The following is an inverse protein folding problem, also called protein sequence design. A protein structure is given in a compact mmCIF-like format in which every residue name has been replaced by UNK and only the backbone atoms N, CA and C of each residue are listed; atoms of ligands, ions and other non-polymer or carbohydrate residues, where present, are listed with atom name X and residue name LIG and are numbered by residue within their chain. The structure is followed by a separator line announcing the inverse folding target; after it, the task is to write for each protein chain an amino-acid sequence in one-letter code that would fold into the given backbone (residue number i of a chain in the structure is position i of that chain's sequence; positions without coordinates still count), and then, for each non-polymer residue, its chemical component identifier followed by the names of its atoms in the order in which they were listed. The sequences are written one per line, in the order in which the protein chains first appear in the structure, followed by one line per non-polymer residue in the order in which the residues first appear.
data_IF_946426978603
#
_entry.id   IF_946426978603
#
_cell.length_a   1.000
_cell.length_b   1.000
_cell.length_c   1.000
_cell.angle_alpha   90.00
_cell.angle_beta   90.00
_cell.angle_gamma   90.00
#
_symmetry.space_group_name_H-M   'P 1'
#
loop_
_entity.id
_entity.type
_entity.pdbx_description
1 polymer ?
#
# COMPACT_ATOMS: atom_id res chain seq x y z
N UNK A 1 -6.23 17.71 -42.38
CA UNK A 1 -6.04 17.37 -40.81
C UNK A 1 -5.94 16.67 -40.10
N UNK A 2 -4.73 15.87 -39.93
CA UNK A 2 -4.34 14.78 -39.23
C UNK A 2 -4.14 15.03 -37.87
N UNK A 3 -5.64 14.53 -37.11
CA UNK A 3 -5.52 14.47 -35.64
C UNK A 3 -4.61 13.31 -35.36
N UNK A 4 -3.22 13.60 -34.93
CA UNK A 4 -2.36 12.69 -33.72
C UNK A 4 -3.38 12.48 -32.69
N UNK A 5 -3.19 10.99 -32.98
CA UNK A 5 -3.83 10.75 -31.74
C UNK A 5 -3.21 10.50 -30.56
N UNK A 6 -3.46 11.06 -29.68
CA UNK A 6 -2.67 11.02 -28.15
C UNK A 6 -2.53 9.32 -27.98
N UNK A 7 -0.95 9.00 -27.68
CA UNK A 7 -1.00 7.84 -27.01
C UNK A 7 -1.49 7.86 -25.84
N UNK A 8 -1.78 6.39 -25.89
CA UNK A 8 -2.66 5.76 -24.46
C UNK A 8 -1.63 5.78 -23.41
N UNK A 9 -2.30 6.32 -22.35
CA UNK A 9 -1.37 7.04 -21.04
C UNK A 9 -1.27 5.34 -20.30
N UNK A 10 0.21 5.01 -19.80
CA UNK A 10 0.05 3.70 -19.36
C UNK A 10 -1.17 3.61 -17.85
N UNK A 11 -1.55 2.46 -17.68
CA UNK A 11 -2.26 3.06 -16.59
C UNK A 11 -1.29 2.98 -14.92
N UNK A 12 0.36 2.66 -15.40
CA UNK A 12 1.38 2.75 -14.28
C UNK A 12 1.21 4.47 -13.89
N UNK A 13 1.32 5.72 -15.38
CA UNK A 13 1.25 6.62 -15.40
C UNK A 13 -0.24 7.44 -14.68
N UNK A 14 -1.35 6.99 -14.69
CA UNK A 14 -2.37 7.07 -14.80
C UNK A 14 -2.85 7.16 -12.96
N UNK A 15 -1.88 5.97 -12.33
CA UNK A 15 -2.10 5.80 -10.96
C UNK A 15 -0.74 6.70 -10.12
N UNK A 16 0.22 6.82 -11.27
CA UNK A 16 1.11 8.03 -10.02
C UNK A 16 0.47 9.52 -10.24
N UNK A 17 -0.52 9.67 -11.58
CA UNK A 17 -1.08 10.91 -11.33
C UNK A 17 -1.89 11.00 -10.59
N UNK A 18 -2.63 10.23 -10.00
CA UNK A 18 -3.89 9.90 -9.16
C UNK A 18 -3.14 10.34 -7.68
N UNK A 19 -2.15 9.73 -7.54
CA UNK A 19 -1.73 9.76 -6.31
C UNK A 19 -0.83 10.72 -6.04
N UNK A 20 -0.08 11.63 -6.91
CA UNK A 20 0.10 12.99 -6.46
C UNK A 20 -1.03 13.75 -6.45
N UNK A 21 -2.33 13.65 -7.55
CA UNK A 21 -3.25 14.60 -7.28
C UNK A 21 -3.89 15.24 -6.22
N UNK A 22 -4.15 13.70 -5.39
CA UNK A 22 -5.08 13.47 -4.04
C UNK A 22 -3.94 13.39 -3.13
N UNK A 23 -2.61 12.91 -3.34
CA UNK A 23 -2.13 12.27 -2.00
C UNK A 23 -0.69 13.31 -1.51
N UNK A 24 -0.52 14.37 -3.30
CA UNK A 24 0.53 15.53 -2.93
C UNK A 24 0.46 16.19 -1.43
N UNK A 25 -0.29 16.44 -1.04
CA UNK A 25 -0.30 17.12 0.62
C UNK A 25 0.19 16.54 1.64
N UNK A 26 0.16 15.05 1.77
CA UNK A 26 0.14 14.10 2.40
C UNK A 26 1.95 14.01 2.51
N UNK A 27 2.35 13.33 0.77
CA UNK A 27 3.42 13.20 0.50
C UNK A 27 4.40 14.21 0.41
N UNK A 28 4.01 15.17 0.57
CA UNK A 28 5.39 16.54 0.85
C UNK A 28 4.78 16.79 2.16
N UNK A 29 4.27 16.48 3.66
CA UNK A 29 4.10 16.23 4.82
C UNK A 29 5.21 16.21 6.04
N UNK A 30 5.70 16.40 6.70
CA UNK A 30 6.95 16.32 7.91
C UNK A 30 6.34 14.78 8.53
N UNK A 31 5.34 14.54 8.79
CA UNK A 31 4.76 13.12 9.23
C UNK A 31 4.89 12.16 8.11
N UNK A 32 5.12 12.47 6.41
CA UNK A 32 5.60 11.32 5.68
C UNK A 32 7.13 11.41 5.40
N UNK A 33 7.59 12.66 6.12
CA UNK A 33 9.45 12.57 5.84
C UNK A 33 9.56 11.53 6.70
N UNK A 34 8.99 11.99 7.80
CA UNK A 34 9.14 11.36 9.37
C UNK A 34 8.89 9.97 8.98
N UNK A 35 8.13 8.96 8.44
CA UNK A 35 7.84 8.02 8.05
C UNK A 35 9.01 7.09 7.45
N UNK A 36 9.26 8.08 6.30
CA UNK A 36 10.42 7.41 5.00
C UNK A 36 11.62 7.29 6.44
N UNK A 37 11.91 7.86 7.35
CA UNK A 37 12.86 7.40 8.02
C UNK A 37 12.75 6.72 9.44
N UNK A 38 11.69 6.43 9.64
CA UNK A 38 11.19 5.23 10.73
C UNK A 38 11.03 3.74 10.26
N UNK A 39 11.64 3.02 10.78
CA UNK A 39 12.02 1.92 10.59
C UNK A 39 10.64 1.04 11.01
N UNK A 40 9.56 0.31 10.42
CA UNK A 40 8.95 -0.47 9.94
C UNK A 40 8.73 -1.63 10.15
N UNK A 41 9.30 -2.45 9.71
CA UNK A 41 9.45 -3.97 10.10
C UNK A 41 11.31 -4.17 9.95
N UNK A 42 11.73 -5.00 9.89
CA UNK A 42 12.99 -5.18 9.34
C UNK A 42 14.39 -4.48 8.18
N UNK A 43 13.67 -4.18 7.55
CA UNK A 43 14.64 -3.39 6.25
C UNK A 43 13.39 -2.74 5.89
N UNK A 44 12.07 -2.38 5.74
CA UNK A 44 11.34 -1.24 4.86
C UNK A 44 11.11 -0.37 6.22
N UNK A 45 10.82 1.30 5.99
CA UNK A 45 10.84 2.01 6.39
C UNK A 45 8.99 1.89 6.40
N UNK A 46 8.06 2.80 7.62
CA UNK A 46 6.98 3.17 7.27
C UNK A 46 5.93 3.47 6.09
N UNK A 47 6.76 4.78 5.83
CA UNK A 47 7.12 5.47 4.44
C UNK A 47 7.09 4.85 3.04
N UNK A 48 7.85 3.76 2.99
CA UNK A 48 8.29 2.94 1.91
C UNK A 48 7.18 2.17 1.73
N UNK A 49 6.71 1.21 3.00
CA UNK A 49 5.66 0.58 3.27
C UNK A 49 4.23 1.52 2.58
N UNK A 50 3.45 2.55 3.38
CA UNK A 50 3.23 3.18 3.02
C UNK A 50 2.93 4.01 1.18
N UNK A 51 3.64 3.75 0.74
CA UNK A 51 3.89 3.85 -0.50
C UNK A 51 3.29 2.60 -1.42
N UNK A 52 3.90 1.78 -1.14
CA UNK A 52 3.65 0.18 -1.28
C UNK A 52 1.98 -0.27 -1.48
N UNK A 53 1.63 -0.04 0.08
CA UNK A 53 0.03 -0.22 -0.13
C UNK A 53 -0.82 0.66 -1.28
N UNK A 54 -0.36 2.09 -1.11
CA UNK A 54 -1.19 3.11 -2.17
C UNK A 54 -0.96 2.80 -3.50
N UNK A 55 0.04 1.94 -3.94
CA UNK A 55 0.54 1.93 -5.27
C UNK A 55 -0.38 0.43 -5.30
N UNK A 56 -0.64 -0.38 -4.97
CA UNK A 56 -0.80 -1.60 -4.67
C UNK A 56 -2.71 -1.60 -4.45
N UNK A 57 -3.26 -0.59 -3.70
CA UNK A 57 -4.38 -0.12 -4.03
C UNK A 57 -4.76 0.47 -5.06
N UNK A 58 -4.24 1.52 -5.65
CA UNK A 58 -4.71 2.17 -6.88
C UNK A 58 -4.44 1.04 -7.99
N UNK A 59 -3.76 -0.22 -8.08
CA UNK A 59 -3.48 -1.14 -9.07
C UNK A 59 -4.76 -1.87 -9.28
N UNK A 60 -5.46 -2.22 -7.67
CA UNK A 60 -6.78 -2.91 -7.68
C UNK A 60 -7.75 -2.00 -8.13
N UNK A 61 -8.04 -1.07 -7.76
CA UNK A 61 -8.92 -0.03 -8.32
C UNK A 61 -8.92 0.34 -9.82
N UNK A 62 -7.41 -0.08 -10.35
CA UNK A 62 -7.83 0.27 -11.83
C UNK A 62 -8.02 -1.23 -12.91
N UNK A 63 -8.02 -2.38 -11.55
CA UNK A 63 -8.03 -3.48 -12.34
C UNK A 63 -9.51 -4.13 -11.77
N UNK A 64 -10.09 -3.23 -10.78
CA UNK A 64 -11.56 -3.27 -10.81
C UNK A 64 -12.75 -2.05 -11.75
N UNK A 65 -11.85 -1.03 -11.96
CA UNK A 65 -12.21 -0.18 -13.10
C UNK A 65 -12.60 -0.91 -14.61
N UNK A 66 -11.76 -1.75 -15.08
CA UNK A 66 -11.78 -2.75 -15.87
C UNK A 66 -13.25 -4.05 -16.02
N UNK A 67 -13.43 -3.93 -14.83
CA UNK A 67 -14.73 -4.53 -14.70
C UNK A 67 -16.18 -3.81 -14.24
N UNK A 68 -16.29 -2.52 -14.74
CA UNK A 68 -17.22 -1.56 -14.13
C UNK A 68 -17.03 -1.05 -12.70
N UNK A 69 -16.80 -1.82 -12.05
CA UNK A 69 -16.60 -1.64 -10.79
C UNK A 69 -15.79 -0.32 -10.49
N UNK A 70 -17.18 0.89 -10.03
CA UNK A 70 -16.18 1.84 -9.48
C UNK A 70 -15.70 2.08 -7.98
N UNK A 71 -14.43 2.85 -7.81
CA UNK A 71 -14.28 2.45 -6.81
C UNK A 71 -13.74 4.59 -6.75
N UNK A 72 -13.94 5.32 -4.91
CA UNK A 72 -13.53 6.63 -4.81
C UNK A 72 -11.44 6.71 -4.59
N UNK A 73 -10.88 6.80 -5.52
CA UNK A 73 -9.74 7.02 -5.83
C UNK A 73 -9.25 8.00 -4.82
N UNK A 74 -9.64 9.21 -4.48
CA UNK A 74 -9.34 10.17 -3.61
C UNK A 74 -9.14 9.54 -2.32
N UNK A 75 -10.37 8.43 -1.34
CA UNK A 75 -10.32 8.19 -0.57
C UNK A 75 -9.28 6.70 -0.51
N UNK A 76 -9.07 6.48 -1.64
CA UNK A 76 -8.16 5.38 -1.07
C UNK A 76 -6.70 6.32 -1.41
N UNK A 77 -6.64 6.70 -1.97
CA UNK A 77 -5.31 7.36 -1.88
C UNK A 77 -5.03 8.38 -0.75
N UNK A 78 -6.16 8.87 -0.01
CA UNK A 78 -5.96 9.29 1.53
C UNK A 78 -5.64 8.62 2.67
N UNK A 79 -6.37 7.61 2.80
CA UNK A 79 -6.72 5.90 3.17
C UNK A 79 -5.45 5.55 3.41
N UNK A 80 -4.72 4.73 2.46
CA UNK A 80 -3.25 4.58 2.23
C UNK A 80 -2.27 4.88 2.35
N UNK A 81 -2.70 6.37 2.12
CA UNK A 81 -1.20 7.39 2.48
C UNK A 81 -0.82 7.54 4.13
N UNK A 82 -2.14 7.58 4.98
CA UNK A 82 -2.34 7.83 5.80
C UNK A 82 -2.89 6.91 7.22
N UNK A 83 -2.60 5.35 6.67
CA UNK A 83 -3.40 4.40 7.51
C UNK A 83 -2.18 4.04 8.15
N UNK A 84 -0.98 4.25 8.85
CA UNK A 84 -0.05 3.72 9.33
C UNK A 84 0.97 4.98 10.25
N UNK A 85 0.25 6.53 9.90
CA UNK A 85 1.12 7.57 10.01
C UNK A 85 0.60 7.60 11.72
N UNK A 86 -0.04 7.00 12.57
CA UNK A 86 -0.09 6.62 14.14
C UNK A 86 0.88 5.86 14.82
N UNK A 87 1.87 5.08 13.64
CA UNK A 87 2.91 4.13 14.55
C UNK A 87 4.36 4.97 14.07
N UNK A 88 4.29 6.08 13.86
CA UNK A 88 5.29 6.78 14.35
C UNK A 88 5.67 7.39 15.64
N UNK A 89 6.52 7.22 16.31
CA UNK A 89 7.26 6.88 16.94
C UNK A 89 6.80 5.92 18.47
N UNK A 90 6.76 4.67 17.62
CA UNK A 90 5.61 3.58 18.36
C UNK A 90 6.38 3.21 19.61
N UNK A 91 7.68 3.38 19.57
CA UNK A 91 8.40 2.64 20.53
C UNK A 91 8.70 3.54 22.22
N UNK A 92 8.12 4.98 21.68
CA UNK A 92 7.64 6.15 22.66
C UNK A 92 6.11 6.27 23.61
N UNK A 93 5.81 5.61 22.10
CA UNK A 93 3.82 5.71 22.56
C UNK A 93 3.19 4.66 23.27
N UNK A 94 4.08 3.33 23.13
CA UNK A 94 3.00 2.50 22.97
C UNK A 94 4.07 1.31 23.84
N UNK A 95 3.61 0.58 25.08
CA UNK A 95 4.09 -0.19 26.06
C UNK A 95 4.57 -1.73 25.23
N UNK A 96 3.09 -2.16 24.32
CA UNK A 96 3.12 -3.72 23.86
C UNK A 96 3.05 -3.84 22.14
N UNK A 97 3.06 -4.26 21.21
CA UNK A 97 3.08 -4.30 20.17
C UNK A 97 1.55 -4.56 20.04
N UNK A 98 0.98 -5.21 21.09
CA UNK A 98 -0.40 -5.34 21.00
C UNK A 98 -1.25 -4.19 21.31
N UNK A 99 -0.76 -3.54 21.85
CA UNK A 99 -0.99 -2.10 21.95
C UNK A 99 -1.33 -1.01 21.20
N UNK A 100 -0.14 -1.31 20.51
CA UNK A 100 0.46 -0.57 19.22
C UNK A 100 -0.67 -0.85 17.92
N UNK A 101 -0.94 -1.99 17.48
CA UNK A 101 -1.80 -2.75 16.95
C UNK A 101 -3.93 -2.08 16.98
N UNK A 102 -3.48 -2.33 18.30
CA UNK A 102 -4.65 -1.39 18.47
C UNK A 102 -4.84 0.30 18.57
N UNK A 103 -4.26 0.70 18.93
CA UNK A 103 -4.31 2.03 18.90
C UNK A 103 -3.57 2.83 17.74
N UNK A 104 -2.60 2.21 16.67
CA UNK A 104 -1.88 3.13 16.07
C UNK A 104 -3.43 3.27 15.20
N UNK A 105 -4.23 2.78 14.59
CA UNK A 105 -5.06 2.70 13.76
C UNK A 105 -6.31 4.03 14.02
N UNK A 106 -6.37 4.51 15.39
CA UNK A 106 -6.68 5.55 15.57
C UNK A 106 -6.16 6.73 16.03
N UNK A 107 -5.06 6.69 16.54
CA UNK A 107 -3.80 8.06 15.85
C UNK A 107 -3.50 8.32 14.78
N UNK A 108 -3.95 7.30 13.91
CA UNK A 108 -3.54 7.74 12.35
C UNK A 108 -4.76 8.36 11.64
N UNK A 109 -5.86 8.07 12.08
CA UNK A 109 -7.31 8.97 11.99
C UNK A 109 -7.08 10.26 12.49
N UNK A 110 -6.46 10.64 13.79
CA UNK A 110 -6.12 11.83 14.50
C UNK A 110 -5.14 12.61 13.47
N UNK A 111 -3.83 12.49 13.36
CA UNK A 111 -3.32 12.81 12.52
C UNK A 111 -3.52 13.06 10.77
N UNK A 112 -3.84 11.79 10.62
CA UNK A 112 -4.43 12.73 9.01
C UNK A 112 -5.89 13.61 8.81
N UNK A 113 -6.68 13.68 10.12
CA UNK A 113 -7.55 14.64 10.38
C UNK A 113 -6.92 16.23 10.34
N UNK A 114 -5.51 16.32 11.18
CA UNK A 114 -4.78 17.41 10.81
C UNK A 114 -4.21 17.72 9.75
N UNK A 115 -3.61 16.62 9.57
CA UNK A 115 -3.00 16.93 8.37
C UNK A 115 -3.77 16.92 7.18
N UNK A 116 -4.73 16.44 6.08
CA UNK A 116 -6.06 17.42 5.63
C UNK A 116 -6.59 17.85 5.82
N UNK A 117 -7.02 18.58 7.09
CA UNK A 117 -7.70 19.54 7.43
C UNK A 117 -9.43 18.83 7.35
N UNK A 118 -9.58 17.80 7.60
CA UNK A 118 -10.82 17.22 7.82
C UNK A 118 -10.66 15.87 6.86
N UNK A 119 -11.27 14.71 7.43
CA UNK A 119 -11.51 13.39 6.63
C UNK A 119 -13.46 13.30 6.79
N UNK A 120 -13.23 12.76 5.52
CA UNK A 120 -14.78 12.32 5.25
C UNK A 120 -15.17 11.03 6.32
N UNK A 121 -15.82 10.75 6.35
CA UNK A 121 -16.54 9.23 7.16
C UNK A 121 -15.65 8.28 6.80
N UNK A 122 -15.64 7.99 4.86
CA UNK A 122 -15.40 7.37 4.24
C UNK A 122 -13.71 7.11 4.43
N UNK A 123 -12.87 8.16 4.81
CA UNK A 123 -11.41 7.69 4.95
C UNK A 123 -10.80 7.58 6.22
N UNK A 124 -11.51 8.20 7.36
CA UNK A 124 -12.07 7.66 8.63
C UNK A 124 -12.13 6.31 8.85
N UNK A 125 -13.04 6.10 8.57
CA UNK A 125 -13.28 4.08 8.24
C UNK A 125 -12.26 3.43 7.79
N UNK A 126 -11.64 4.05 6.80
CA UNK A 126 -10.14 3.35 5.87
C UNK A 126 -9.41 2.59 6.66
N UNK A 127 -8.69 4.30 7.38
CA UNK A 127 -7.77 4.38 7.99
C UNK A 127 -7.78 3.70 9.71
N UNK A 128 -8.97 3.56 10.12
CA UNK A 128 -9.25 3.37 11.49
C UNK A 128 -9.41 1.49 11.58
N UNK A 129 -10.23 1.14 10.58
CA UNK A 129 -10.28 -0.33 10.36
C UNK A 129 -9.33 -1.01 8.82
N UNK A 130 -8.11 -0.55 8.88
CA UNK A 130 -6.88 -0.68 7.49
C UNK A 130 -6.66 -2.34 8.21
N UNK A 131 -6.19 -2.40 9.93
CA UNK A 131 -6.18 -3.83 10.08
C UNK A 131 -6.73 -4.80 10.35
N UNK A 132 -7.97 -5.17 10.07
CA UNK A 132 -8.88 -5.78 9.48
C UNK A 132 -7.75 -7.10 8.40
N UNK A 133 -8.22 -8.25 8.77
CA UNK A 133 -8.81 -9.36 9.58
C UNK A 133 -7.88 -9.74 10.56
N UNK A 134 -7.08 -8.83 10.80
CA UNK A 134 -6.00 -9.03 11.98
C UNK A 134 -6.33 -8.72 13.00
N UNK A 135 -6.17 -8.87 14.70
CA UNK A 135 -6.33 -8.35 15.47
C UNK A 135 -7.95 -8.24 15.70
N UNK A 136 -8.39 -7.65 16.72
CA UNK A 136 -9.90 -7.33 17.10
C UNK A 136 -10.68 -6.35 16.16
N UNK A 137 -9.73 -5.84 15.01
CA UNK A 137 -10.41 -4.60 14.25
C UNK A 137 -11.64 -5.05 13.42
N UNK A 138 -13.04 -4.30 13.58
CA UNK A 138 -14.17 -4.04 12.55
C UNK A 138 -13.63 -4.38 11.48
N UNK A 139 -14.60 -5.20 10.34
CA UNK A 139 -14.41 -5.24 8.57
C UNK A 139 -14.77 -3.67 8.48
N UNK A 140 -14.09 -2.79 7.36
CA UNK A 140 -14.12 -1.71 6.72
C UNK A 140 -15.38 -1.86 6.37
N UNK A 141 -16.32 -0.57 6.29
CA UNK A 141 -17.73 -0.48 5.70
C UNK A 141 -18.21 0.25 4.17
N UNK A 142 -16.83 0.41 3.70
CA UNK A 142 -16.83 0.19 2.01
C UNK A 142 -15.59 -1.01 2.01
N UNK A 143 -16.02 -0.60 0.47
CA UNK A 143 -14.91 -1.35 -0.71
C UNK A 143 -13.58 -0.71 -0.98
N UNK A 144 -13.22 0.06 -0.57
CA UNK A 144 -12.27 1.01 -0.48
C UNK A 144 -11.74 0.79 0.52
N UNK A 145 -11.78 0.70 2.13
CA UNK A 145 -11.38 -0.20 2.76
C UNK A 145 -10.83 -1.66 2.65
N UNK A 146 -11.79 -2.00 2.55
CA UNK A 146 -11.43 -3.32 1.92
C UNK A 146 -9.92 -3.85 1.21
N UNK A 147 -10.01 -2.65 0.16
CA UNK A 147 -8.81 -2.69 -0.93
C UNK A 147 -7.88 -2.09 -0.35
N UNK A 148 -7.54 -1.48 0.49
CA UNK A 148 -6.69 -0.78 1.41
C UNK A 148 -6.11 -1.64 2.77
N UNK A 149 -7.24 -2.37 3.23
CA UNK A 149 -6.96 -3.47 4.16
C UNK A 149 -6.02 -4.42 3.28
N UNK A 150 -6.64 -4.91 2.71
CA UNK A 150 -6.17 -6.08 1.78
C UNK A 150 -4.69 -5.74 1.15
N UNK A 151 -4.47 -4.45 0.52
CA UNK A 151 -3.14 -3.90 0.03
C UNK A 151 -2.01 -3.88 1.46
N UNK A 152 -2.66 -3.50 2.21
CA UNK A 152 -1.28 -3.30 3.42
C UNK A 152 -0.96 -5.10 3.66
N UNK A 153 -1.93 -6.02 3.82
CA UNK A 153 -1.48 -7.44 4.06
C UNK A 153 -0.57 -7.90 2.92
N UNK A 154 -0.80 -7.22 1.39
CA UNK A 154 0.13 -7.71 0.60
C UNK A 154 1.60 -7.40 0.42
N UNK A 155 1.26 -5.55 1.25
CA UNK A 155 2.82 -5.46 0.81
C UNK A 155 3.63 -5.86 2.28
N UNK A 156 2.48 -5.84 3.64
CA UNK A 156 3.31 -6.30 4.78
C UNK A 156 4.04 -7.85 4.47
N UNK A 157 3.51 -8.90 3.58
CA UNK A 157 4.21 -10.11 3.29
C UNK A 157 5.52 -10.02 2.11
N UNK A 158 5.56 -8.45 1.37
CA UNK A 158 6.36 -8.15 0.31
C UNK A 158 7.48 -7.96 1.17
N UNK A 159 7.75 -6.61 2.18
CA UNK A 159 8.32 -6.56 3.14
C UNK A 159 9.18 -7.40 3.90
N UNK A 160 8.46 -8.53 4.43
CA UNK A 160 9.03 -9.49 5.02
C UNK A 160 9.59 -10.58 4.22
N UNK A 161 9.52 -10.66 3.15
CA UNK A 161 9.93 -11.44 1.70
C UNK A 161 11.27 -10.89 1.80
N UNK A 162 11.47 -9.53 1.48
CA UNK A 162 12.47 -8.87 0.99
C UNK A 162 13.38 -8.97 1.84
N UNK A 163 12.95 -8.52 3.29
CA UNK A 163 13.75 -8.90 4.56
C UNK A 163 14.37 -10.01 4.87
N UNK A 164 13.60 -11.22 4.52
CA UNK A 164 14.40 -12.64 4.43
C UNK A 164 15.20 -12.93 3.42
N UNK A 165 14.89 -12.22 2.29
CA UNK A 165 16.01 -12.43 1.52
C UNK A 165 17.09 -11.62 1.74
N UNK A 166 17.28 -10.43 2.09
CA UNK A 166 17.91 -9.91 2.22
C UNK A 166 19.32 -10.33 3.98
N UNK A 167 18.97 -10.75 4.17
CA UNK A 167 19.63 -11.89 5.72
C UNK A 167 19.79 -13.35 5.10
N UNK A 168 19.49 -13.67 4.00
CA UNK A 168 20.23 -14.78 3.55
C UNK A 168 20.01 -14.83 1.95
N UNK A 169 21.01 -14.00 1.33
CA UNK A 169 21.44 -13.76 0.21
C UNK A 169 21.39 -15.08 -0.63
N UNK A 170 21.58 -16.03 -0.31
CA UNK A 170 22.01 -17.49 -1.39
C UNK A 170 20.34 -17.77 -1.37
N UNK A 171 19.13 -17.40 -1.17
CA UNK A 171 17.59 -18.10 -1.39
C UNK A 171 17.32 -17.23 -2.40
N UNK A 172 18.08 -15.90 -2.78
CA UNK A 172 17.77 -15.00 -3.96
C UNK A 172 17.93 -16.08 -5.40
N UNK A 173 19.20 -16.75 -4.93
CA UNK A 173 19.70 -17.34 -6.52
C UNK A 173 19.13 -18.59 -6.48
N UNK A 174 18.28 -19.30 -5.53
CA UNK A 174 17.85 -20.51 -5.68
C UNK A 174 16.10 -20.26 -6.45
N UNK A 175 16.05 -18.97 -5.78
CA UNK A 175 14.34 -18.61 -6.41
C UNK A 175 14.39 -18.46 -8.00
N UNK A 176 15.51 -17.34 -8.20
CA UNK A 176 15.91 -17.34 -9.27
C UNK A 176 15.67 -18.18 -10.54
N UNK A 177 16.56 -19.53 -9.82
CA UNK A 177 17.03 -20.41 -11.00
C UNK A 177 15.60 -21.27 -11.20
N UNK A 178 14.77 -21.80 -9.72
CA UNK A 178 13.27 -22.15 -9.89
C UNK A 178 12.97 -21.55 -11.03
N UNK A 179 12.92 -20.42 -10.96
CA UNK A 179 12.17 -19.46 -11.98
C UNK A 179 12.25 -19.68 -12.98
N UNK A 180 14.13 -19.47 -13.35
CA UNK A 180 14.33 -19.22 -15.09
C UNK A 180 14.15 -20.81 -15.49
N UNK A 181 14.55 -22.11 -14.78
CA UNK A 181 13.96 -23.99 -15.20
C UNK A 181 11.98 -23.98 -15.26
N UNK A 182 11.24 -23.28 -15.08
CA UNK A 182 9.90 -23.04 -14.61
C UNK A 182 10.01 -22.19 -16.52
N UNK A 183 10.59 -21.14 -16.75
CA UNK A 183 10.17 -20.87 -18.41
C UNK A 183 10.96 -21.32 -19.00
N UNK A 184 12.06 -22.51 -19.16
CA UNK A 184 12.80 -23.27 -19.86
C UNK A 184 11.25 -24.17 -20.08
N UNK A 185 11.01 -24.76 -19.43
CA UNK A 185 10.19 -25.79 -19.26
C UNK A 185 8.60 -25.67 -20.14
N UNK A 186 8.67 -24.03 -20.07
CA UNK A 186 7.11 -23.51 -20.63
C UNK A 186 7.73 -23.26 -22.11
N UNK A 187 9.02 -23.02 -22.73
CA UNK A 187 9.20 -22.41 -24.10
C UNK A 187 9.43 -23.95 -24.98
N UNK A 188 9.82 -25.24 -23.90
CA UNK A 188 10.21 -25.98 -24.53
C UNK A 188 9.35 -27.07 -24.91
N UNK A 189 7.89 -26.78 -24.34
CA UNK A 189 6.71 -27.29 -24.91
C UNK A 189 6.07 -26.07 -25.83
N UNK A 190 5.88 -25.44 -25.92
CA UNK A 190 5.10 -24.57 -26.62
C UNK A 190 6.25 -24.14 -28.60
N UNK A 191 7.30 -25.23 -28.15
CA UNK A 191 8.09 -25.79 -29.87
C UNK A 191 8.20 -26.61 -30.35
N UNK A 192 6.98 -28.00 -29.69
CA UNK A 192 6.43 -29.12 -29.57
C UNK A 192 5.04 -29.29 -30.16
N UNK A 193 4.39 -27.90 -30.19
CA UNK A 193 3.29 -28.01 -31.17
C UNK A 193 3.54 -27.27 -32.19
#
# INVERSE_FOLDING_TARGET
MNSKRMPKQSHREAMHEDLMLYGGKILNSEEMQRAFTQKHHTLSSVGAHTMRVAMTSLAICYALKKLHIKTDIPSVVTGSLCHDLGILGRNEKYHSSGECSRQHPLDSVEIANKLTGGLSDKEADIIARHMWPVGKSKAPNSLEGVIVSAADKVAAVEDFVEGYEEKRPGIKGVIREIRNRGKESTEWKSKKT
#
